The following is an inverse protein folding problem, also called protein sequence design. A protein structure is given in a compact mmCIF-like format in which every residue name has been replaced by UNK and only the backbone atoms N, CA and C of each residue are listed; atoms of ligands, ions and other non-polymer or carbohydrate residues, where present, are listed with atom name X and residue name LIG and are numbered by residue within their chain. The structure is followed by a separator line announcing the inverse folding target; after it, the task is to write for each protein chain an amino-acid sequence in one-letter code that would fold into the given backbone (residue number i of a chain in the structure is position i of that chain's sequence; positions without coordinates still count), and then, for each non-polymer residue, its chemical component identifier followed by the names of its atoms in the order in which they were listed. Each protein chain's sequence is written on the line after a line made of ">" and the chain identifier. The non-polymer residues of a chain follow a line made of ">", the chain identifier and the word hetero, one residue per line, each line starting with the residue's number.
data_IF_884889648483
#
_entry.id   IF_884889648483
#
_cell.length_a   1.000
_cell.length_b   1.000
_cell.length_c   1.000
_cell.angle_alpha   90.00
_cell.angle_beta   90.00
_cell.angle_gamma   90.00
#
_symmetry.space_group_name_H-M   'P 1'
#
loop_
_entity.id
_entity.type
_entity.pdbx_description
1 polymer ?
#
# COMPACT_ATOMS: atom_id res chain seq x y z
N UNK A 1 10.32 8.22 0.48
CA UNK A 1 11.65 7.69 -0.39
C UNK A 1 12.67 7.21 0.47
N UNK A 2 13.52 7.79 1.00
CA UNK A 2 14.31 6.94 1.56
C UNK A 2 14.70 5.69 1.77
N UNK A 3 13.35 5.11 2.51
CA UNK A 3 13.43 3.09 2.64
C UNK A 3 13.07 2.76 0.96
N UNK A 4 12.39 3.04 0.15
CA UNK A 4 12.34 2.80 -1.37
C UNK A 4 14.04 2.65 -2.11
N UNK A 5 14.95 4.10 -1.91
CA UNK A 5 15.92 4.58 -2.23
C UNK A 5 17.25 3.24 -1.66
N UNK A 6 16.73 2.88 -0.25
CA UNK A 6 18.35 2.35 0.48
C UNK A 6 17.72 1.20 -0.41
N UNK A 7 16.66 0.36 -0.45
CA UNK A 7 16.22 -1.16 -0.43
C UNK A 7 16.97 -0.98 -2.41
N UNK A 8 16.87 -0.14 -3.05
CA UNK A 8 17.55 -0.07 -4.43
C UNK A 8 18.57 -0.23 -4.74
N UNK A 9 19.22 0.43 -3.39
CA UNK A 9 21.13 -0.11 -3.38
C UNK A 9 20.84 -1.50 -3.55
N UNK A 10 20.03 -2.42 -2.54
CA UNK A 10 20.59 -3.95 -2.58
C UNK A 10 19.77 -4.05 -4.33
N UNK A 11 18.67 -3.93 -4.43
CA UNK A 11 17.71 -4.58 -5.50
C UNK A 11 18.64 -4.22 -6.56
N UNK A 12 18.91 -2.89 -6.96
CA UNK A 12 19.31 -2.12 -8.46
C UNK A 12 20.86 -2.03 -9.00
N UNK A 13 21.69 -2.09 -7.35
CA UNK A 13 22.75 -1.50 -7.56
C UNK A 13 23.72 -2.87 -7.43
N UNK A 14 23.19 -3.93 -6.84
CA UNK A 14 23.71 -5.00 -6.47
C UNK A 14 24.29 -5.37 -4.72
N UNK A 15 24.60 -4.16 -4.26
CA UNK A 15 24.94 -4.19 -3.00
C UNK A 15 24.54 -5.14 -1.99
N UNK A 16 25.29 -5.83 -1.59
CA UNK A 16 25.17 -6.50 -0.07
C UNK A 16 24.54 -5.57 1.15
N UNK A 17 23.27 -6.44 1.90
CA UNK A 17 22.55 -6.23 2.72
C UNK A 17 23.72 -5.72 4.04
N UNK A 18 24.63 -6.26 4.26
CA UNK A 18 25.40 -5.39 5.05
C UNK A 18 26.62 -4.08 4.80
N UNK A 19 26.59 -4.64 3.89
CA UNK A 19 27.46 -3.15 3.08
C UNK A 19 26.47 -1.86 2.88
N UNK A 20 25.04 -2.34 2.29
CA UNK A 20 24.23 -0.83 2.52
C UNK A 20 23.67 -0.63 3.77
N UNK A 21 23.37 -1.40 4.57
CA UNK A 21 23.18 -1.40 5.80
C UNK A 21 24.45 -0.36 6.96
N UNK A 22 25.39 -0.57 6.48
CA UNK A 22 26.99 0.08 7.20
C UNK A 22 26.82 1.35 6.41
N UNK A 23 26.39 1.47 5.42
CA UNK A 23 26.69 2.41 4.60
C UNK A 23 25.73 3.98 5.17
N UNK A 24 24.50 3.19 4.93
CA UNK A 24 22.98 4.45 5.43
C UNK A 24 23.16 4.25 6.75
N UNK A 25 23.71 3.59 7.52
CA UNK A 25 23.59 3.79 9.40
C UNK A 25 22.32 3.39 9.48
N UNK A 26 21.80 1.91 8.91
CA UNK A 26 20.41 0.84 9.06
C UNK A 26 20.89 0.26 10.18
N UNK A 27 19.60 -0.46 11.00
CA UNK A 27 19.62 -1.66 10.86
C UNK A 27 19.49 -2.80 9.99
N UNK A 28 20.40 -3.52 9.38
CA UNK A 28 20.21 -4.54 8.69
C UNK A 28 18.94 -5.45 8.58
N UNK A 29 18.01 -5.90 10.14
CA UNK A 29 17.02 -6.05 9.47
C UNK A 29 15.59 -5.70 9.22
N UNK A 30 15.89 -4.41 9.53
CA UNK A 30 14.74 -3.43 8.97
C UNK A 30 15.34 -3.07 7.44
N UNK A 31 16.76 -3.06 6.81
CA UNK A 31 16.59 -2.80 5.49
C UNK A 31 16.00 -4.37 4.79
N UNK A 32 16.27 -5.69 5.22
CA UNK A 32 15.80 -6.76 4.56
C UNK A 32 14.77 -6.42 4.80
N UNK A 33 13.67 -6.22 5.66
CA UNK A 33 12.19 -5.59 5.51
C UNK A 33 11.87 -5.14 4.36
N UNK A 34 12.51 -3.89 3.77
CA UNK A 34 12.55 -2.83 2.82
C UNK A 34 12.41 -3.31 1.59
N UNK A 35 13.54 -4.32 1.75
CA UNK A 35 14.04 -5.11 0.00
C UNK A 35 12.99 -5.78 -0.33
N UNK A 36 12.74 -6.48 1.02
CA UNK A 36 11.50 -7.90 0.88
C UNK A 36 10.24 -7.24 0.01
N UNK A 37 9.99 -5.53 0.88
CA UNK A 37 8.83 -5.27 0.47
C UNK A 37 8.77 -4.40 -0.92
N UNK A 38 10.14 -4.29 -1.03
CA UNK A 38 10.18 -3.25 -2.30
C UNK A 38 10.11 -4.49 -3.95
N UNK A 39 10.49 -5.51 -3.79
CA UNK A 39 10.19 -6.41 -4.51
C UNK A 39 9.20 -7.32 -4.43
N UNK A 40 8.15 -7.09 -3.52
CA UNK A 40 6.64 -7.86 -3.51
C UNK A 40 5.86 -6.40 -4.34
N UNK A 41 6.49 -5.43 -4.17
CA UNK A 41 5.53 -4.20 -4.83
C UNK A 41 5.96 -4.58 -6.28
N UNK A 42 6.97 -4.60 -6.62
CA UNK A 42 7.56 -4.09 -7.93
C UNK A 42 7.31 -5.94 -8.35
N UNK A 43 6.43 -6.78 -7.84
CA UNK A 43 6.06 -7.56 -8.39
C UNK A 43 4.46 -7.94 -8.97
N UNK A 44 3.94 -6.66 -8.22
CA UNK A 44 2.59 -6.16 -8.37
C UNK A 44 1.61 -6.42 -7.28
N UNK A 45 2.52 -6.54 -5.50
CA UNK A 45 1.45 -6.85 -4.58
C UNK A 45 1.47 -5.54 -3.67
N UNK A 46 0.08 -5.37 -3.96
CA UNK A 46 0.03 -3.91 -2.79
C UNK A 46 0.17 -4.19 -1.79
N UNK A 47 0.36 -3.87 -0.77
CA UNK A 47 0.63 -4.13 0.84
C UNK A 47 0.34 -3.35 1.60
N UNK A 48 -0.52 -3.60 2.76
CA UNK A 48 -1.38 -3.24 3.69
C UNK A 48 -0.55 -2.09 4.68
N UNK A 49 0.34 -2.12 4.40
CA UNK A 49 0.89 -0.89 5.01
C UNK A 49 1.32 0.35 3.90
N UNK A 50 2.10 1.48 4.28
CA UNK A 50 2.19 2.37 3.62
C UNK A 50 2.88 1.94 2.28
N UNK A 51 2.67 2.00 1.09
CA UNK A 51 3.36 1.33 0.15
C UNK A 51 4.93 2.48 -0.29
N UNK A 52 5.77 1.41 -0.49
CA UNK A 52 7.12 2.17 -1.05
C UNK A 52 7.58 3.24 -2.21
N UNK A 53 6.77 2.36 -3.22
CA UNK A 53 6.57 3.02 -4.70
C UNK A 53 5.49 3.47 -5.08
N UNK A 54 5.35 4.84 -5.81
CA UNK A 54 4.26 5.53 -6.20
C UNK A 54 2.90 4.84 -6.59
N UNK A 55 3.38 3.66 -7.69
CA UNK A 55 2.05 3.08 -8.64
C UNK A 55 1.48 2.01 -7.17
N UNK A 56 2.13 1.80 -6.23
CA UNK A 56 1.21 0.82 -5.24
C UNK A 56 0.83 1.92 -3.89
N UNK A 57 1.37 2.99 -4.12
CA UNK A 57 1.03 4.14 -3.19
C UNK A 57 -0.25 4.59 -3.93
N UNK A 58 -0.62 4.62 -5.46
CA UNK A 58 -1.78 5.16 -5.92
C UNK A 58 -2.55 4.04 -6.19
N UNK A 59 -2.78 2.73 -6.52
CA UNK A 59 -3.46 1.79 -5.75
C UNK A 59 -4.07 1.54 -4.49
N UNK A 60 -2.90 1.69 -3.41
CA UNK A 60 -4.07 1.81 -2.00
C UNK A 60 -5.18 3.18 -1.94
N UNK A 61 -4.58 4.53 -2.81
CA UNK A 61 -5.32 5.74 -2.57
C UNK A 61 -6.65 5.86 -3.39
N UNK A 62 -6.65 5.10 -4.39
CA UNK A 62 -7.76 4.49 -5.00
C UNK A 62 -8.78 3.06 -4.64
N UNK A 63 -8.51 2.23 -3.79
CA UNK A 63 -8.70 1.60 -2.96
C UNK A 63 -9.62 2.21 -2.10
N UNK A 64 -9.06 3.03 -1.26
CA UNK A 64 -9.33 3.80 -0.44
C UNK A 64 -10.81 4.41 -0.79
N UNK A 65 -10.80 5.07 -1.63
CA UNK A 65 -11.70 5.93 -2.76
C UNK A 65 -13.15 5.08 -2.87
N UNK A 66 -12.64 4.01 -3.25
CA UNK A 66 -13.53 2.93 -3.90
C UNK A 66 -14.35 3.08 -2.64
N UNK A 67 -13.48 2.33 -1.16
CA UNK A 67 -14.15 2.00 -0.09
C UNK A 67 -15.00 2.73 0.66
N UNK A 68 -14.72 4.52 0.38
CA UNK A 68 -15.81 5.30 0.84
C UNK A 68 -16.97 5.31 0.02
N UNK A 69 -16.35 5.42 -1.41
CA UNK A 69 -17.88 5.62 -2.43
C UNK A 69 -18.92 4.33 -2.01
N UNK A 70 -18.74 2.96 -1.76
CA UNK A 70 -19.16 1.81 -1.55
C UNK A 70 -20.23 2.19 -0.35
N UNK A 71 -19.43 2.08 1.04
CA UNK A 71 -19.81 2.67 1.82
C UNK A 71 -20.96 3.67 1.82
N UNK A 72 -20.94 4.67 1.33
CA UNK A 72 -22.08 5.72 0.55
C UNK A 72 -23.23 4.60 0.15
N UNK A 73 -23.01 4.11 -1.40
CA UNK A 73 -24.00 3.82 -1.94
C UNK A 73 -24.66 2.36 -0.98
N UNK A 74 -24.01 2.23 -0.18
CA UNK A 74 -24.41 0.89 0.63
C UNK A 74 -25.66 1.56 1.84
N UNK A 75 -25.39 2.61 2.14
CA UNK A 75 -26.26 3.34 2.93
C UNK A 75 -27.04 4.39 2.28
N UNK A 76 -27.36 4.68 0.77
CA UNK A 76 -28.32 4.86 0.20
C UNK A 76 -29.42 3.53 -0.06
N UNK A 77 -28.81 2.73 -0.88
CA UNK A 77 -29.67 1.24 -1.12
C UNK A 77 -30.48 1.46 0.45
N UNK A 78 -30.12 1.52 1.23
CA UNK A 78 -30.23 1.07 2.92
C UNK A 78 -31.62 1.77 2.83
N UNK A 79 -31.89 2.93 2.58
CA UNK A 79 -32.75 4.37 3.14
C UNK A 79 -33.85 3.92 1.82
N UNK A 80 -33.45 4.26 0.74
CA UNK A 80 -33.93 3.44 -0.66
C UNK A 80 -34.90 2.13 -0.26
N UNK A 81 -34.06 1.18 0.44
CA UNK A 81 -35.51 0.21 0.96
C UNK A 81 -36.25 0.67 2.07
N UNK A 82 -35.79 1.27 2.90
CA UNK A 82 -36.77 1.90 4.14
C UNK A 82 -38.11 2.68 3.61
N UNK A 83 -37.57 3.44 2.55
CA UNK A 83 -38.75 4.66 1.84
C UNK A 83 -39.72 3.74 1.15
N UNK A 84 -39.06 3.07 0.32
CA UNK A 84 -39.77 2.17 -0.65
C UNK A 84 -41.33 1.34 0.14
N UNK A 85 -40.42 0.54 1.36
CA UNK A 85 -41.57 0.14 2.72
C UNK A 85 -42.71 1.60 3.43
N UNK A 86 -42.15 2.70 3.54
CA UNK A 86 -42.95 3.04 3.81
C UNK A 86 -43.98 3.72 3.25
N UNK A 87 -43.93 3.59 2.02
CA UNK A 87 -45.31 4.15 0.90
C UNK A 87 -46.04 3.30 0.18
N UNK A 88 -46.00 1.66 1.17
CA UNK A 88 -46.89 1.25 0.65
C UNK A 88 -48.07 0.81 1.52
N UNK A 89 -48.15 1.29 2.44
CA UNK A 89 -49.54 1.18 2.84
C UNK A 89 -50.50 2.08 2.73
#
# INVERSE_FOLDING_TARGET
>A
EFKREAAGLVLDQGDSHIEASRSLGVVESALRRWVNQLQQERNGVTPQSKALTPEQQKIQELEARIARIERFKKGYRALDVGRSRAFAL
#
